data_IF_238319050734
#
_entry.id   IF_238319050734
#
_cell.length_a   1.000
_cell.length_b   1.000
_cell.length_c   1.000
_cell.angle_alpha   90.00
_cell.angle_beta   90.00
_cell.angle_gamma   90.00
#
_symmetry.space_group_name_H-M   'P 1'
#
loop_
_entity.id
_entity.type
_entity.pdbx_description
1 polymer ?
#
# COMPACT_ATOMS: atom_id res chain seq x y z
N UNK A 1 -7.20 22.63 -4.25
CA UNK A 1 -5.76 22.52 -4.46
C UNK A 1 -6.40 20.99 -4.99
N UNK A 2 -5.99 20.59 -5.91
CA UNK A 2 -5.68 19.56 -6.66
C UNK A 2 -4.47 18.64 -5.89
N UNK A 3 -4.54 17.33 -5.45
CA UNK A 3 -3.56 16.36 -5.12
C UNK A 3 -3.36 15.38 -6.53
N UNK A 4 -1.86 15.40 -6.50
CA UNK A 4 -1.33 14.49 -7.83
C UNK A 4 -0.32 13.74 -7.13
N UNK A 5 -0.47 12.77 -7.49
CA UNK A 5 0.45 11.32 -7.06
C UNK A 5 1.05 10.87 -8.26
N UNK A 6 2.32 11.28 -8.17
CA UNK A 6 3.05 10.32 -9.55
C UNK A 6 3.56 8.78 -9.15
N UNK A 7 3.09 8.16 -10.18
CA UNK A 7 3.51 6.99 -10.17
C UNK A 7 5.35 6.69 -10.16
N UNK A 8 5.53 5.37 -9.21
CA UNK A 8 6.70 5.26 -9.15
C UNK A 8 7.50 5.03 -10.52
N UNK A 9 8.97 5.04 -10.50
CA UNK A 9 9.50 5.25 -11.17
C UNK A 9 9.97 3.87 -11.65
N UNK A 10 9.70 3.05 -10.73
CA UNK A 10 10.44 1.31 -10.52
C UNK A 10 8.70 0.64 -9.93
N UNK A 11 8.28 -0.18 -10.34
CA UNK A 11 7.09 -0.87 -9.45
C UNK A 11 8.31 -2.11 -8.47
N UNK A 12 8.04 -2.05 -7.67
CA UNK A 12 8.53 -3.15 -6.88
C UNK A 12 8.08 -4.20 -6.45
N UNK A 13 6.56 -4.19 -6.40
CA UNK A 13 6.05 -5.15 -6.42
C UNK A 13 4.51 -5.19 -6.96
N UNK A 14 3.90 -6.60 -7.12
CA UNK A 14 2.71 -6.54 -7.86
C UNK A 14 1.65 -7.67 -7.09
N UNK A 15 0.36 -7.55 -6.86
CA UNK A 15 -0.51 -8.63 -6.44
C UNK A 15 -1.73 -8.50 -7.18
N UNK A 16 -2.57 -9.00 -7.18
CA UNK A 16 -4.08 -9.47 -7.63
C UNK A 16 -5.10 -9.50 -6.74
N UNK A 17 -6.14 -8.40 -6.77
CA UNK A 17 -7.08 -8.71 -5.42
C UNK A 17 -8.41 -8.57 -6.22
N UNK A 18 -9.04 -9.27 -5.68
CA UNK A 18 -10.86 -8.74 -6.03
C UNK A 18 -11.73 -7.83 -5.94
N UNK A 19 -12.40 -7.25 -6.25
CA UNK A 19 -13.70 -6.36 -5.44
C UNK A 19 -14.69 -7.32 -5.17
N UNK A 20 -14.84 -7.30 -3.43
CA UNK A 20 -15.70 -7.79 -2.76
C UNK A 20 -17.05 -7.21 -2.61
N UNK A 21 -18.10 -8.29 -1.93
CA UNK A 21 -19.53 -7.74 -1.50
C UNK A 21 -19.04 -6.32 -0.50
N UNK A 22 -17.83 -6.74 0.72
CA UNK A 22 -17.94 -5.68 1.70
C UNK A 22 -17.66 -4.72 1.26
N UNK A 23 -17.02 -4.62 -0.47
CA UNK A 23 -16.25 -3.28 -0.14
C UNK A 23 -16.94 -2.48 -1.09
N UNK A 24 -18.16 -2.80 -1.31
CA UNK A 24 -19.33 -2.27 -2.26
C UNK A 24 -20.11 -0.89 -1.82
N UNK A 25 -19.93 0.28 -1.62
CA UNK A 25 -20.90 1.21 -1.43
C UNK A 25 -22.60 1.08 -1.23
N UNK A 26 -22.83 2.56 -1.28
CA UNK A 26 -24.35 2.64 -1.53
C UNK A 26 -24.60 3.24 -2.83
N UNK A 27 -23.53 3.44 -3.58
CA UNK A 27 -23.60 4.08 -5.10
C UNK A 27 -23.51 2.47 -5.92
N UNK A 28 -23.39 1.44 -5.65
CA UNK A 28 -22.99 0.13 -6.19
C UNK A 28 -21.71 0.12 -7.23
N UNK A 29 -20.73 0.78 -6.49
CA UNK A 29 -19.43 0.35 -6.75
C UNK A 29 -18.27 0.61 -5.51
N UNK A 30 -17.26 0.26 -5.96
CA UNK A 30 -16.20 0.45 -5.15
C UNK A 30 -16.36 1.34 -3.90
N UNK A 31 -16.73 1.37 -2.56
CA UNK A 31 -16.50 2.96 -1.60
C UNK A 31 -14.74 3.25 -1.59
N UNK A 32 -15.10 4.61 -1.44
CA UNK A 32 -13.80 5.24 -1.22
C UNK A 32 -12.97 4.76 -0.20
N UNK A 33 -13.75 4.68 1.32
CA UNK A 33 -13.02 3.94 2.27
C UNK A 33 -12.50 2.30 2.39
N UNK A 34 -13.24 1.60 1.46
CA UNK A 34 -12.67 0.43 0.88
C UNK A 34 -11.57 0.12 0.09
N UNK A 35 -11.52 1.35 -0.61
CA UNK A 35 -9.90 1.11 -1.05
C UNK A 35 -8.73 1.53 -0.48
N UNK A 36 -8.72 2.00 0.91
CA UNK A 36 -7.79 1.78 1.52
C UNK A 36 -7.68 0.28 2.17
N UNK A 37 -8.84 -0.47 2.69
CA UNK A 37 -8.40 -1.76 2.60
C UNK A 37 -7.72 -2.80 1.97
N UNK A 38 -8.05 -2.76 0.49
CA UNK A 38 -7.16 -2.56 -0.31
C UNK A 38 -5.83 -2.73 -0.30
N UNK A 39 -5.98 -1.49 -0.24
CA UNK A 39 -4.55 -1.57 -0.62
C UNK A 39 -3.67 -1.75 1.08
N UNK A 40 -4.35 -1.89 2.14
CA UNK A 40 -3.57 -2.80 3.45
C UNK A 40 -3.45 -4.08 3.20
N UNK A 41 -4.22 -4.75 2.31
CA UNK A 41 -4.33 -6.14 1.49
C UNK A 41 -2.76 -6.18 1.20
N UNK A 42 -2.83 -5.42 0.04
CA UNK A 42 -1.27 -5.45 -1.19
C UNK A 42 -0.53 -5.17 -0.29
N UNK A 43 -0.34 -4.61 1.01
CA UNK A 43 1.07 -3.96 2.16
C UNK A 43 1.54 -5.18 2.68
N UNK A 44 0.07 -6.11 2.94
CA UNK A 44 0.47 -7.49 3.90
C UNK A 44 0.70 -8.24 2.97
N UNK A 45 0.34 -8.65 1.52
CA UNK A 45 1.06 -9.49 0.36
C UNK A 45 3.04 -8.90 0.17
N UNK A 46 2.67 -7.97 0.22
CA UNK A 46 4.02 -7.30 -0.01
C UNK A 46 5.05 -8.24 1.39
N UNK A 47 4.68 -7.59 2.29
CA UNK A 47 5.77 -8.32 3.51
C UNK A 47 6.00 -9.57 4.01
N UNK A 48 4.42 -10.22 3.24
CA UNK A 48 4.66 -11.93 3.38
C UNK A 48 5.57 -12.23 2.13
N UNK A 49 5.69 -11.82 1.35
CA UNK A 49 6.06 -11.75 0.07
C UNK A 49 7.76 -11.92 0.32
N UNK A 50 7.90 -10.89 1.25
CA UNK A 50 9.37 -10.81 1.74
C UNK A 50 9.97 -11.12 3.19
N UNK A 51 9.10 -11.55 3.59
CA UNK A 51 9.35 -13.50 4.60
C UNK A 51 8.88 -12.80 6.24
N UNK A 52 8.42 -11.93 5.90
CA UNK A 52 7.37 -11.07 7.15
C UNK A 52 6.29 -11.83 7.36
N UNK A 53 5.79 -11.70 8.97
CA UNK A 53 4.55 -12.25 9.08
C UNK A 53 3.40 -11.08 8.28
N UNK A 54 3.60 -9.75 8.71
CA UNK A 54 2.54 -8.90 8.31
C UNK A 54 3.93 -7.30 8.83
N UNK A 55 2.74 -6.15 8.73
CA UNK A 55 3.28 -4.91 8.83
C UNK A 55 3.71 -4.83 9.93
N UNK A 56 3.38 -5.25 11.15
CA UNK A 56 3.33 -4.63 12.17
C UNK A 56 4.55 -5.98 13.24
N UNK A 57 4.91 -6.91 12.25
CA UNK A 57 5.95 -7.56 12.50
C UNK A 57 7.25 -7.91 11.96
N UNK A 58 8.04 -6.94 12.04
CA UNK A 58 9.33 -6.67 10.98
C UNK A 58 10.80 -6.87 11.75
N UNK A 59 10.50 -6.44 12.79
CA UNK A 59 12.11 -6.90 13.14
C UNK A 59 11.73 -6.78 15.11
N UNK A 60 11.46 -7.91 15.79
CA UNK A 60 11.60 -8.02 17.37
C UNK A 60 10.00 -7.25 17.87
N UNK A 61 10.16 -6.11 18.53
CA UNK A 61 8.57 -5.16 18.44
C UNK A 61 8.52 -4.25 17.37
N UNK A 62 9.35 -4.38 16.69
CA UNK A 62 9.40 -3.08 15.71
C UNK A 62 8.52 -3.24 14.48
N UNK A 63 7.26 -2.93 14.02
CA UNK A 63 6.72 -2.97 12.73
C UNK A 63 6.58 -1.39 12.07
N UNK A 64 5.67 -1.34 11.20
CA UNK A 64 4.88 -0.22 10.23
C UNK A 64 3.80 0.46 10.94
N UNK A 65 3.86 1.95 10.80
CA UNK A 65 2.85 2.31 11.20
C UNK A 65 2.20 3.35 9.77
N UNK A 66 1.09 3.57 9.63
CA UNK A 66 0.71 4.64 8.11
C UNK A 66 0.30 6.11 9.16
N UNK A 67 1.77 7.08 8.77
CA UNK A 67 1.07 8.39 8.82
C UNK A 67 0.31 9.34 8.25
N UNK A 68 0.59 8.95 6.84
CA UNK A 68 -0.17 10.06 5.95
C UNK A 68 -0.70 9.22 5.09
N UNK A 69 -1.76 9.66 4.47
CA UNK A 69 -2.76 8.98 3.37
C UNK A 69 -2.61 9.14 2.39
N UNK A 70 -2.83 9.51 1.03
CA UNK A 70 -3.44 10.07 -0.02
C UNK A 70 -3.85 9.41 -0.85
N UNK A 71 -5.19 9.52 -1.32
CA UNK A 71 -5.71 8.65 -2.73
C UNK A 71 -6.24 9.58 -3.34
N UNK A 72 -6.40 9.32 -4.78
CA UNK A 72 -6.70 9.82 -6.06
C UNK A 72 -7.55 8.83 -6.58
N UNK A 73 -9.02 9.33 -6.70
CA UNK A 73 -10.08 8.11 -7.22
C UNK A 73 -10.36 8.55 -8.49
N UNK A 74 -9.78 7.32 -9.50
CA UNK A 74 -9.54 7.80 -11.11
C UNK A 74 -11.17 7.14 -12.15
N UNK A 75 -11.43 6.56 -11.21
CA UNK A 75 -12.43 5.29 -12.43
C UNK A 75 -13.17 4.47 -11.18
N UNK A 76 -14.60 4.03 -11.84
CA UNK A 76 -15.10 3.13 -10.42
C UNK A 76 -14.80 2.14 -10.93
N UNK A 77 -15.24 1.50 -9.85
CA UNK A 77 -15.03 -0.65 -10.05
C UNK A 77 -16.39 -1.18 -9.26
N UNK A 78 -16.82 -2.37 -9.62
CA UNK A 78 -17.47 -3.02 -9.12
C UNK A 78 -17.39 -4.85 -8.73
N UNK A 79 -18.45 -4.93 -8.04
CA UNK A 79 -18.52 -6.42 -7.51
C UNK A 79 -17.62 -7.16 -8.18
N UNK A 80 -16.84 -8.09 -8.04
CA UNK A 80 -16.39 -9.23 -8.71
C UNK A 80 -15.01 -8.91 -9.91
N UNK A 81 -15.00 -7.25 -9.82
CA UNK A 81 -13.77 -6.76 -11.01
C UNK A 81 -12.50 -7.57 -10.27
N UNK A 82 -11.61 -7.93 -11.72
CA UNK A 82 -10.35 -8.31 -10.84
C UNK A 82 -9.64 -7.08 -10.79
N UNK A 83 -8.09 -6.95 -10.13
CA UNK A 83 -7.70 -5.65 -9.90
C UNK A 83 -6.34 -6.32 -9.52
N UNK A 84 -5.53 -5.29 -10.26
CA UNK A 84 -4.38 -5.51 -9.44
C UNK A 84 -3.19 -4.33 -9.26
N UNK A 85 -2.63 -4.32 -8.39
CA UNK A 85 -2.31 -3.49 -7.55
C UNK A 85 -0.61 -3.75 -7.49
N UNK A 86 -0.41 -2.07 -8.19
CA UNK A 86 1.47 -2.18 -8.10
C UNK A 86 1.96 -1.04 -7.35
N UNK A 87 3.14 -1.77 -6.40
CA UNK A 87 3.63 -0.78 -5.43
C UNK A 87 4.99 -0.43 -5.93
N UNK A 88 5.59 0.76 -5.45
CA UNK A 88 6.74 1.25 -5.64
C UNK A 88 7.01 2.13 -3.96
N UNK A 89 8.32 2.32 -3.98
CA UNK A 89 8.76 2.98 -2.57
C UNK A 89 9.32 3.94 -3.08
N UNK A 90 9.43 5.14 -2.63
CA UNK A 90 9.98 6.44 -2.64
C UNK A 90 10.69 6.99 -1.02
N UNK A 91 10.80 7.96 -1.40
CA UNK A 91 11.71 8.53 -0.12
C UNK A 91 12.05 7.84 1.36
N UNK A 92 13.06 7.11 0.89
CA UNK A 92 13.65 5.65 2.18
C UNK A 92 14.08 6.81 2.89
N UNK A 93 13.98 6.90 3.79
CA UNK A 93 14.70 7.74 5.54
C UNK A 93 15.03 7.27 6.47
N UNK A 94 15.71 7.73 7.41
CA UNK A 94 16.37 6.96 8.55
C UNK A 94 15.23 5.89 9.26
N UNK A 95 13.97 6.49 9.66
CA UNK A 95 12.76 6.27 10.13
C UNK A 95 11.73 5.81 9.69
N UNK A 96 11.42 5.32 7.74
CA UNK A 96 10.95 4.85 7.17
C UNK A 96 10.75 5.19 5.35
N UNK A 97 9.43 5.30 5.37
CA UNK A 97 9.88 5.25 3.28
C UNK A 97 8.51 5.55 3.18
N UNK A 98 8.33 6.04 1.86
CA UNK A 98 6.63 6.26 1.49
C UNK A 98 6.51 5.28 0.44
N UNK A 99 5.14 4.63 0.64
CA UNK A 99 4.53 3.54 -0.58
C UNK A 99 3.79 4.26 -1.75
N UNK A 100 3.89 4.08 -2.63
CA UNK A 100 2.88 4.89 -3.70
C UNK A 100 2.69 3.19 -4.26
N UNK A 101 0.86 3.48 -4.87
CA UNK A 101 0.20 2.50 -5.28
C UNK A 101 -0.41 3.05 -6.45
N UNK A 102 -0.67 1.72 -7.49
CA UNK A 102 -1.85 1.91 -8.72
C UNK A 102 -2.53 0.65 -8.76
N UNK A 103 -3.82 1.42 -8.62
CA UNK A 103 -5.24 0.18 -8.95
C UNK A 103 -5.38 -0.29 -10.53
N UNK A 104 -5.37 -1.26 -11.06
CA UNK A 104 -5.69 -1.25 -12.17
C UNK A 104 -6.85 -2.03 -12.42
N UNK A 105 -7.64 -2.12 -13.42
CA UNK A 105 -8.56 -3.35 -14.10
C UNK A 105 -7.40 -4.14 -14.58
N UNK A 106 -7.54 -5.52 -13.86
CA UNK A 106 -6.94 -6.45 -14.75
C UNK A 106 -6.94 -6.62 -16.02
N UNK A 107 -8.21 -6.80 -16.63
CA UNK A 107 -8.05 -7.29 -18.07
C UNK A 107 -8.54 -5.83 -18.92
N UNK A 108 -9.04 -4.65 -17.97
CA UNK A 108 -9.10 -3.92 -19.35
C UNK A 108 -7.76 -2.74 -19.21
N UNK A 109 -7.21 -2.85 -18.21
CA UNK A 109 -6.33 -1.69 -18.02
C UNK A 109 -6.52 -0.65 -17.48
N UNK A 110 -7.81 -0.78 -17.23
CA UNK A 110 -8.03 0.93 -16.75
C UNK A 110 -7.39 1.36 -15.12
N UNK A 111 -7.23 2.30 -15.19
CA UNK A 111 -7.00 3.00 -13.55
C UNK A 111 -7.97 3.32 -12.83
N UNK A 112 -7.57 2.69 -11.77
CA UNK A 112 -9.17 2.72 -11.00
C UNK A 112 -8.62 3.64 -9.88
N UNK A 113 -7.26 3.60 -9.12
CA UNK A 113 -6.52 4.78 -8.64
C UNK A 113 -5.16 5.28 -8.11
N UNK A 114 -5.21 5.73 -7.90
CA UNK A 114 -3.55 6.13 -7.04
C UNK A 114 -3.63 6.65 -5.71
N UNK A 115 -2.59 6.10 -5.14
CA UNK A 115 -2.20 6.42 -3.69
C UNK A 115 -0.73 6.24 -3.27
N UNK A 116 -0.81 7.42 -1.79
CA UNK A 116 0.71 6.98 -1.93
C UNK A 116 0.41 7.17 -0.29
N UNK A 117 1.23 6.27 0.78
CA UNK A 117 1.45 6.38 2.13
C UNK A 117 2.53 6.51 2.42
N UNK A 118 2.61 7.88 3.95
CA UNK A 118 4.00 7.92 4.39
C UNK A 118 4.06 6.61 5.97
N UNK A 119 5.31 5.61 5.65
CA UNK A 119 4.87 4.56 6.50
C UNK A 119 6.45 4.75 7.39
N UNK A 120 6.05 4.92 8.67
CA UNK A 120 7.26 5.02 9.91
C UNK A 120 7.31 3.53 10.28
N UNK A 121 8.84 3.29 10.47
CA UNK A 121 8.89 2.28 11.55
C UNK A 121 8.51 2.91 13.04
N UNK A 122 7.92 1.70 13.75
CA UNK A 122 7.33 1.86 15.18
C UNK A 122 7.52 0.90 15.82
N UNK A 123 8.25 1.15 17.37
CA UNK A 123 8.19 -0.27 18.29
C UNK A 123 7.23 0.11 19.18
N UNK A 124 6.13 -1.05 18.89
CA UNK A 124 4.98 -1.41 19.35
C UNK A 124 4.61 -1.53 20.79
N UNK A 125 6.34 -2.16 21.68
CA UNK A 125 6.32 -1.96 22.90
C UNK A 125 7.20 -1.11 23.38
N UNK A 126 7.81 0.11 22.75
CA UNK A 126 8.04 1.09 23.60
C UNK A 126 6.84 2.30 22.85
N UNK A 127 6.39 1.96 22.58
CA UNK A 127 5.30 2.59 21.54
C UNK A 127 5.64 4.26 21.06
N UNK A 128 6.87 4.30 20.77
CA UNK A 128 7.22 5.52 19.91
C UNK A 128 8.26 5.08 18.21
N UNK A 129 8.47 5.93 17.55
CA UNK A 129 8.87 5.57 16.32
C UNK A 129 10.48 5.09 16.81
N UNK A 130 10.81 4.06 16.08
CA UNK A 130 12.29 3.27 15.44
C UNK A 130 12.82 3.34 14.66
N UNK A 131 13.84 3.27 14.33
CA UNK A 131 14.59 3.46 13.05
C UNK A 131 14.28 2.35 12.13
N UNK A 132 14.05 2.59 10.72
CA UNK A 132 14.22 1.57 9.54
C UNK A 132 15.00 0.09 10.20
N UNK A 133 14.85 -1.00 10.18
CA UNK A 133 15.44 -1.82 10.08
C UNK A 133 16.30 -2.36 8.97
N UNK A 134 17.24 -2.70 8.92
CA UNK A 134 18.49 -3.00 7.76
C UNK A 134 17.78 -4.14 6.60
N UNK A 135 16.96 -4.84 7.64
CA UNK A 135 16.30 -6.43 7.33
C UNK A 135 15.34 -5.84 5.98
N UNK A 136 14.38 -4.71 6.51
CA UNK A 136 13.21 -4.19 5.54
C UNK A 136 14.07 -3.26 4.76
N UNK A 137 14.75 -2.80 5.15
CA UNK A 137 15.50 -1.54 4.21
C UNK A 137 16.00 -2.47 2.92
N UNK A 138 16.83 -3.97 3.21
CA UNK A 138 17.06 -4.10 1.79
C UNK A 138 16.11 -5.09 0.97
N UNK A 139 14.87 -4.84 1.31
CA UNK A 139 13.87 -5.69 0.37
C UNK A 139 13.11 -4.28 -0.02
N UNK A 140 13.40 -2.80 0.28
CA UNK A 140 12.56 -2.11 -0.11
C UNK A 140 13.92 -0.80 -1.32
N UNK A 141 14.70 -1.37 -0.98
CA UNK A 141 16.00 -0.72 -1.67
C UNK A 141 16.56 -1.64 -2.95
N UNK A 142 15.79 -1.60 -4.02
CA UNK A 142 16.65 -2.33 -5.26
C UNK A 142 17.63 -2.24 -5.92
N UNK A 143 18.28 -1.58 -5.15
CA UNK A 143 19.66 -1.45 -5.62
C UNK A 143 20.23 -2.59 -5.12
#
# INVERSE_FOLDING_TARGET
MRLKIDLPERILFTTHLEVRASDINYGGHLGNDSVLTLLQEARIHFYRMNGFRDEATIEGSVGQIISEFAVQYKAESFLGDPLTVHIGIAEIHKYGFDMIYQIVHRITGKEIARARSANLCFDYEKRKIATLPEILRVKINPE
#
